data_IF_149392563826
#
_entry.id   IF_149392563826
#
_cell.length_a   1.000
_cell.length_b   1.000
_cell.length_c   1.000
_cell.angle_alpha   90.00
_cell.angle_beta   90.00
_cell.angle_gamma   90.00
#
_symmetry.space_group_name_H-M   'P 1'
#
loop_
_entity.id
_entity.type
_entity.pdbx_description
1 polymer ?
#
# COMPACT_ATOMS: atom_id res chain seq x y z
N UNK A 1 -41.53 -20.71 1.00
CA UNK A 1 -40.12 -21.64 0.58
C UNK A 1 -39.54 -20.98 0.83
N UNK A 2 -38.70 -20.98 2.12
CA UNK A 2 -37.18 -20.28 2.62
C UNK A 2 -36.37 -20.93 1.97
N UNK A 3 -34.93 -19.90 1.30
CA UNK A 3 -33.89 -19.86 0.96
C UNK A 3 -32.61 -18.84 1.52
N UNK A 4 -32.75 -19.35 3.46
CA UNK A 4 -32.12 -18.39 4.09
C UNK A 4 -30.52 -18.73 3.82
N UNK A 5 -29.48 -17.91 3.33
CA UNK A 5 -28.25 -18.56 2.83
C UNK A 5 -27.35 -17.69 3.36
N UNK A 6 -27.54 -18.66 5.11
CA UNK A 6 -26.14 -18.38 6.10
C UNK A 6 -24.72 -17.98 5.19
N UNK A 7 -24.49 -16.76 5.48
CA UNK A 7 -22.93 -16.43 5.22
C UNK A 7 -22.41 -16.68 6.98
N UNK A 8 -22.20 -17.97 7.60
CA UNK A 8 -21.28 -18.29 8.36
C UNK A 8 -20.36 -18.16 8.23
N UNK A 9 -19.30 -17.63 9.67
CA UNK A 9 -17.92 -17.36 9.69
C UNK A 9 -16.90 -16.03 8.72
N UNK A 10 -16.59 -14.57 9.69
CA UNK A 10 -15.97 -14.66 10.28
C UNK A 10 -16.31 -14.00 11.77
N UNK A 11 -16.76 -14.81 12.44
CA UNK A 11 -16.41 -14.63 13.72
C UNK A 11 -15.15 -14.17 13.98
N UNK A 12 -14.69 -12.98 13.71
CA UNK A 12 -13.56 -12.34 14.60
C UNK A 12 -13.43 -12.66 16.13
N UNK A 13 -12.96 -13.67 16.41
CA UNK A 13 -12.66 -14.17 18.14
C UNK A 13 -12.13 -13.14 18.37
N UNK A 14 -12.80 -11.39 19.11
CA UNK A 14 -12.07 -10.94 19.78
C UNK A 14 -11.17 -11.45 20.85
N UNK A 15 -9.94 -11.93 20.11
CA UNK A 15 -9.12 -12.32 21.93
C UNK A 15 -9.12 -11.07 21.94
N UNK A 16 -9.67 -10.88 23.44
CA UNK A 16 -9.27 -9.71 24.53
C UNK A 16 -7.66 -9.95 24.57
N UNK A 17 -6.55 -9.35 23.86
CA UNK A 17 -5.25 -9.30 24.41
C UNK A 17 -4.97 -8.21 23.20
N UNK A 18 -4.71 -6.97 23.92
CA UNK A 18 -4.41 -5.58 23.35
C UNK A 18 -2.88 -6.36 22.52
N UNK A 19 -3.43 -6.52 20.98
CA UNK A 19 -2.33 -7.00 20.41
C UNK A 19 -2.07 -5.85 19.69
N UNK A 20 -0.48 -4.86 19.96
CA UNK A 20 -0.16 -4.15 18.71
C UNK A 20 -0.17 -4.02 17.22
N UNK A 21 -0.50 -3.74 16.60
CA UNK A 21 -0.86 -4.08 15.33
C UNK A 21 0.24 -3.20 14.44
N UNK A 22 1.33 -3.48 13.44
CA UNK A 22 1.87 -3.45 12.99
C UNK A 22 2.37 -3.71 11.51
N UNK A 23 1.82 -2.90 10.51
CA UNK A 23 1.84 -2.54 9.14
C UNK A 23 3.20 -1.92 8.57
N UNK A 24 3.76 -2.97 7.15
CA UNK A 24 4.35 -1.82 6.61
C UNK A 24 4.61 -2.26 5.57
N UNK A 25 4.29 -0.89 4.54
CA UNK A 25 4.45 -0.59 3.09
C UNK A 25 5.68 -0.25 2.21
N UNK A 26 5.91 -0.99 0.87
CA UNK A 26 6.78 -0.50 0.10
C UNK A 26 6.19 0.51 -0.95
N UNK A 27 6.51 1.69 -1.18
CA UNK A 27 5.80 2.87 -1.72
C UNK A 27 7.27 3.84 -2.15
N UNK A 28 7.74 3.87 -3.36
CA UNK A 28 8.48 4.95 -4.12
C UNK A 28 9.44 4.76 -3.67
N UNK A 29 10.48 3.45 -3.42
CA UNK A 29 11.72 3.57 -2.55
C UNK A 29 11.92 3.45 -1.21
N UNK A 30 11.15 4.15 -0.59
CA UNK A 30 11.08 4.06 0.65
C UNK A 30 9.73 2.87 1.49
N UNK A 31 10.21 2.47 2.77
CA UNK A 31 8.87 1.69 3.88
C UNK A 31 8.23 2.58 4.08
N UNK A 32 6.69 2.89 4.32
CA UNK A 32 5.81 3.57 5.10
C UNK A 32 5.92 2.29 6.14
N UNK A 33 5.93 2.92 7.58
CA UNK A 33 5.66 1.98 8.85
C UNK A 33 4.69 2.59 9.72
N UNK A 34 3.67 1.64 10.03
CA UNK A 34 2.52 2.24 10.80
C UNK A 34 1.97 1.07 11.65
N UNK A 35 1.92 1.73 12.56
CA UNK A 35 1.64 1.06 13.97
C UNK A 35 0.77 1.65 14.82
N UNK A 36 -0.21 0.60 15.64
CA UNK A 36 -1.26 1.39 16.53
C UNK A 36 -1.11 0.55 17.94
N UNK A 37 -1.34 0.91 19.38
CA UNK A 37 -1.26 0.30 20.34
C UNK A 37 -2.56 0.64 21.33
N UNK A 38 -3.30 -0.52 21.79
CA UNK A 38 -4.41 0.16 22.18
C UNK A 38 -4.19 0.64 23.69
N UNK A 39 -3.09 0.45 23.99
CA UNK A 39 -2.62 0.47 25.88
C UNK A 39 -1.00 1.89 25.74
N UNK A 40 -1.66 2.47 24.42
CA UNK A 40 -0.22 3.68 24.39
C UNK A 40 -0.16 4.65 25.95
N UNK A 41 -1.31 4.93 26.78
CA UNK A 41 -1.36 5.55 27.98
C UNK A 41 -0.08 4.68 28.81
N UNK A 42 0.52 3.48 28.58
CA UNK A 42 1.32 2.86 29.52
C UNK A 42 2.77 2.61 29.09
N UNK A 43 2.32 3.50 27.84
CA UNK A 43 3.83 3.52 27.28
C UNK A 43 4.64 4.85 27.32
N UNK A 44 6.16 4.98 27.73
CA UNK A 44 6.84 5.81 27.75
C UNK A 44 7.66 6.30 26.08
N UNK A 45 8.09 5.32 25.31
CA UNK A 45 8.22 5.32 24.13
C UNK A 45 8.70 4.36 23.34
N UNK A 46 8.44 4.42 22.38
CA UNK A 46 8.54 4.08 21.15
C UNK A 46 9.85 3.79 20.30
N UNK A 47 10.82 2.43 20.09
CA UNK A 47 11.45 1.90 19.04
C UNK A 47 11.33 1.19 17.87
N UNK A 48 11.57 1.74 16.68
CA UNK A 48 11.07 1.04 15.47
C UNK A 48 12.31 -0.07 15.36
N UNK A 49 12.48 -1.13 14.86
CA UNK A 49 13.33 -1.79 14.89
C UNK A 49 13.57 -2.57 13.33
N UNK A 50 14.64 -2.43 12.75
CA UNK A 50 14.85 -2.86 11.62
C UNK A 50 15.69 -4.23 11.49
N UNK A 51 15.72 -5.14 10.46
CA UNK A 51 16.70 -5.95 10.34
C UNK A 51 16.62 -6.92 8.52
N UNK A 52 17.75 -7.46 8.83
CA UNK A 52 18.17 -7.41 7.50
C UNK A 52 17.61 -9.44 7.09
N UNK A 53 17.89 -9.65 8.05
CA UNK A 53 17.62 -11.43 8.40
C UNK A 53 16.22 -11.73 9.01
N UNK A 54 15.14 -10.86 9.75
CA UNK A 54 14.23 -11.14 10.52
C UNK A 54 14.63 -11.78 12.37
N UNK A 55 16.29 -11.63 12.27
CA UNK A 55 16.40 -12.33 13.60
C UNK A 55 17.14 -11.13 14.09
N UNK A 56 18.06 -10.76 13.63
CA UNK A 56 19.02 -9.85 14.34
C UNK A 56 18.75 -8.34 13.90
N UNK A 57 17.99 -7.75 14.90
CA UNK A 57 17.27 -6.23 14.78
C UNK A 57 18.07 -5.42 15.72
N UNK A 58 18.30 -3.91 14.86
CA UNK A 58 19.29 -2.81 15.46
C UNK A 58 17.71 -1.66 15.34
N UNK A 59 17.91 -1.31 16.15
CA UNK A 59 17.41 0.53 16.66
C UNK A 59 17.28 1.10 15.19
N UNK A 60 16.22 1.73 14.66
CA UNK A 60 16.52 2.48 13.55
C UNK A 60 15.72 3.94 14.50
N UNK A 61 15.00 4.01 14.63
CA UNK A 61 13.93 5.52 15.24
C UNK A 61 13.82 4.81 16.40
N UNK A 62 13.42 6.03 17.21
CA UNK A 62 13.21 5.98 18.68
C UNK A 62 12.02 7.54 19.28
N UNK A 63 11.04 7.21 19.16
CA UNK A 63 9.92 7.59 19.32
C UNK A 63 9.14 8.28 20.69
N UNK A 64 9.54 9.32 21.23
CA UNK A 64 8.71 9.33 22.28
C UNK A 64 7.47 9.25 22.39
N UNK A 65 6.46 8.94 23.13
CA UNK A 65 5.34 8.91 23.24
C UNK A 65 4.67 9.81 23.30
N UNK A 66 4.27 10.98 23.02
CA UNK A 66 3.29 12.40 22.89
C UNK A 66 2.31 12.40 23.80
N UNK A 67 1.53 11.06 24.55
CA UNK A 67 0.62 11.61 25.20
C UNK A 67 -0.74 11.86 24.71
N UNK A 68 -0.85 12.32 22.99
CA UNK A 68 -1.81 12.67 22.26
C UNK A 68 -2.57 11.07 22.32
N UNK A 69 -3.75 11.49 21.99
CA UNK A 69 -5.30 10.50 22.23
C UNK A 69 -4.65 9.60 20.83
N UNK A 70 -4.10 9.99 20.22
CA UNK A 70 -3.69 9.10 18.49
C UNK A 70 -3.13 7.92 18.80
N UNK A 71 -3.49 6.81 18.85
CA UNK A 71 -3.37 5.50 18.70
C UNK A 71 -2.67 5.05 17.40
N UNK A 72 -2.85 5.44 16.64
CA UNK A 72 -1.71 5.52 15.10
C UNK A 72 -0.40 6.22 15.11
N UNK A 73 0.73 5.69 14.78
CA UNK A 73 2.00 6.32 14.50
C UNK A 73 2.23 6.10 12.95
N UNK A 74 2.90 6.71 12.26
CA UNK A 74 3.52 6.48 11.09
C UNK A 74 4.88 7.22 10.78
N UNK A 75 5.73 6.07 10.55
CA UNK A 75 7.28 7.00 9.73
C UNK A 75 7.55 6.09 8.77
N UNK A 76 8.58 6.82 8.05
CA UNK A 76 9.26 6.32 7.00
C UNK A 76 10.84 6.22 7.09
N UNK A 77 11.33 4.64 6.47
CA UNK A 77 12.44 4.34 6.11
C UNK A 77 12.77 4.79 5.07
N UNK A 78 13.42 5.95 4.88
CA UNK A 78 13.91 6.14 3.25
C UNK A 78 15.57 5.27 2.85
N UNK A 79 15.50 4.45 3.70
CA UNK A 79 16.74 3.61 2.98
C UNK A 79 16.75 1.96 3.25
N UNK A 80 14.97 1.29 2.77
CA UNK A 80 15.41 -0.25 3.07
C UNK A 80 16.14 -0.97 2.14
N UNK A 81 16.41 -2.21 2.80
CA UNK A 81 17.42 -2.88 2.04
C UNK A 81 16.89 -3.22 1.06
N UNK A 82 18.19 -3.64 0.47
CA UNK A 82 17.80 -4.28 -1.47
C UNK A 82 16.67 -5.53 -2.09
N UNK A 83 16.50 -6.30 -0.79
CA UNK A 83 16.22 -7.46 -0.75
C UNK A 83 14.29 -7.30 -0.14
N UNK A 84 14.53 -7.65 1.73
CA UNK A 84 13.80 -7.76 2.45
C UNK A 84 14.14 -6.84 3.84
N UNK A 85 13.03 -6.02 4.10
CA UNK A 85 13.54 -5.29 5.20
C UNK A 85 12.32 -5.76 6.07
N UNK A 86 12.96 -6.26 7.31
CA UNK A 86 12.17 -6.48 8.66
C UNK A 86 11.74 -5.48 9.58
N UNK A 87 10.50 -5.24 9.82
CA UNK A 87 10.37 -4.29 10.80
C UNK A 87 9.61 -4.94 12.43
N UNK A 88 9.73 -4.29 13.02
CA UNK A 88 9.49 -4.83 14.63
C UNK A 88 9.04 -3.20 15.42
N UNK A 89 7.80 -3.19 16.34
CA UNK A 89 7.90 -1.88 17.33
C UNK A 89 8.16 -2.47 18.81
N UNK A 90 9.63 -2.14 19.27
CA UNK A 90 9.52 -2.57 20.84
C UNK A 90 8.75 -1.23 21.59
N UNK A 91 8.01 -1.16 22.27
CA UNK A 91 7.39 -0.40 23.19
C UNK A 91 7.95 -0.68 24.61
N UNK A 92 8.18 0.54 24.75
CA UNK A 92 9.11 0.57 26.51
C UNK A 92 7.86 1.56 27.66
N UNK A 93 7.95 1.15 28.85
CA UNK A 93 7.42 1.75 29.58
C UNK A 93 7.92 2.76 30.55
N UNK A 94 6.98 3.38 31.63
CA UNK A 94 8.00 4.22 32.31
C UNK A 94 9.16 3.48 33.39
N UNK A 95 9.12 2.24 33.75
CA UNK A 95 9.66 1.26 34.52
C UNK A 95 10.93 0.76 33.49
N UNK A 96 11.03 1.03 32.21
CA UNK A 96 12.11 0.32 30.97
C UNK A 96 11.53 -0.96 30.87
N UNK A 97 10.62 -1.46 31.06
CA UNK A 97 10.05 -3.15 30.47
C UNK A 97 9.39 -2.92 29.31
N UNK A 98 10.07 -3.66 28.41
CA UNK A 98 9.67 -3.77 26.90
C UNK A 98 8.89 -4.88 26.51
N UNK A 99 8.24 -4.72 25.20
CA UNK A 99 7.61 -5.53 24.63
C UNK A 99 7.58 -5.21 23.22
N UNK A 100 7.33 -6.36 22.60
CA UNK A 100 7.62 -6.34 21.43
C UNK A 100 6.49 -6.69 20.11
N UNK A 101 6.39 -6.22 18.82
CA UNK A 101 5.06 -6.22 17.97
C UNK A 101 5.48 -7.64 17.15
N UNK A 102 4.66 -7.67 16.23
CA UNK A 102 5.07 -9.11 15.48
C UNK A 102 5.59 -8.36 14.84
N UNK A 103 6.62 -9.27 14.07
CA UNK A 103 7.55 -8.76 12.73
C UNK A 103 6.96 -8.48 11.65
N UNK A 104 7.19 -7.85 10.60
CA UNK A 104 6.64 -7.77 9.29
C UNK A 104 8.14 -7.78 8.59
N UNK A 105 7.58 -8.62 7.51
CA UNK A 105 9.10 -8.35 6.72
C UNK A 105 8.15 -7.88 5.05
N UNK A 106 8.74 -6.79 4.46
CA UNK A 106 8.46 -5.60 3.48
C UNK A 106 9.54 -6.43 2.29
N UNK A 107 8.96 -6.95 1.40
CA UNK A 107 9.86 -7.41 0.45
C UNK A 107 10.11 -5.52 -0.60
N UNK A 108 11.39 -5.22 -1.02
CA UNK A 108 11.14 -4.15 -1.68
C UNK A 108 11.13 -4.21 -3.10
N UNK A 109 9.79 -3.88 -3.97
CA UNK A 109 9.23 -4.32 -4.90
C UNK A 109 10.44 -3.62 -6.05
N UNK A 110 11.08 -4.47 -6.78
CA UNK A 110 11.91 -3.98 -7.95
C UNK A 110 11.29 -3.44 -8.56
N UNK A 111 11.05 -1.83 -8.73
CA UNK A 111 10.64 -0.95 -9.93
C UNK A 111 11.41 -1.25 -11.20
N UNK A 112 12.11 -2.19 -11.44
CA UNK A 112 12.86 -2.71 -12.62
C UNK A 112 12.89 -3.88 -12.82
N UNK A 113 12.36 -4.68 -13.53
CA UNK A 113 12.54 -5.76 -14.51
C UNK A 113 12.79 -7.15 -13.73
N UNK A 114 10.93 -7.58 -13.82
CA UNK A 114 10.69 -9.48 -13.48
C UNK A 114 8.90 -8.63 -13.31
N UNK A 115 8.25 -8.59 -13.78
CA UNK A 115 6.97 -9.17 -13.73
C UNK A 115 7.01 -10.12 -13.56
N UNK A 116 6.30 -10.33 -12.04
CA UNK A 116 6.06 -11.92 -12.27
C UNK A 116 5.97 -13.01 -12.61
N UNK A 117 6.77 -13.83 -12.95
CA UNK A 117 6.03 -15.62 -13.89
C UNK A 117 4.99 -15.62 -14.11
N UNK A 118 4.04 -14.62 -12.59
CA UNK A 118 2.42 -15.07 -13.10
C UNK A 118 1.98 -13.68 -13.70
N UNK A 119 1.78 -12.71 -14.09
CA UNK A 119 1.69 -11.67 -14.59
C UNK A 119 2.44 -11.94 -15.98
N UNK A 120 2.98 -12.48 -16.32
CA UNK A 120 3.25 -12.92 -17.90
C UNK A 120 2.48 -13.25 -18.68
N UNK A 121 2.10 -12.21 -19.71
CA UNK A 121 0.70 -12.69 -20.67
C UNK A 121 -0.81 -11.86 -19.97
N UNK A 122 -0.36 -11.50 -19.20
CA UNK A 122 -1.90 -11.04 -18.04
C UNK A 122 -2.95 -10.68 -19.04
N UNK A 123 -4.11 -10.43 -19.04
CA UNK A 123 -4.53 -9.56 -19.92
C UNK A 123 -6.51 -10.17 -19.06
N UNK A 124 -6.69 -9.51 -18.31
CA UNK A 124 -8.32 -9.33 -17.99
C UNK A 124 -9.04 -8.71 -17.71
N UNK A 125 -10.75 -8.22 -17.92
CA UNK A 125 -11.46 -7.44 -18.40
C UNK A 125 -12.31 -7.15 -16.42
N UNK A 126 -12.51 -6.02 -16.59
CA UNK A 126 -13.15 -5.66 -15.70
C UNK A 126 -12.72 -5.55 -14.19
N UNK A 127 -11.55 -5.89 -14.03
CA UNK A 127 -10.88 -6.19 -12.80
C UNK A 127 -10.49 -4.60 -11.72
N UNK A 128 -11.23 -4.67 -10.71
CA UNK A 128 -11.22 -3.87 -9.69
C UNK A 128 -10.11 -3.35 -9.04
N UNK A 129 -9.83 -2.37 -9.08
CA UNK A 129 -8.15 -1.45 -8.40
C UNK A 129 -8.70 -0.37 -7.83
N UNK A 130 -7.60 -0.31 -6.65
CA UNK A 130 -6.76 1.39 -6.26
C UNK A 130 -6.38 1.97 -6.87
N UNK A 131 -5.81 3.03 -7.67
CA UNK A 131 -5.10 3.71 -8.16
C UNK A 131 -4.07 4.91 -7.01
N UNK A 132 -2.78 4.37 -6.74
CA UNK A 132 -2.09 5.75 -6.28
C UNK A 132 -1.53 6.35 -7.49
N UNK A 133 -1.42 7.82 -7.54
CA UNK A 133 -0.86 8.61 -8.55
C UNK A 133 0.17 9.15 -7.72
N UNK A 134 1.60 9.52 -8.31
CA UNK A 134 2.09 9.95 -7.48
C UNK A 134 2.00 11.49 -6.56
N UNK A 135 1.43 11.99 -7.48
CA UNK A 135 0.93 13.34 -6.56
C UNK A 135 -0.20 13.72 -5.61
N UNK A 136 0.21 11.97 -4.86
CA UNK A 136 -0.91 11.40 -4.05
C UNK A 136 -2.39 11.43 -4.14
N UNK A 137 -3.01 11.32 -5.22
CA UNK A 137 -4.25 11.21 -5.84
C UNK A 137 -4.42 9.49 -5.63
N UNK A 138 -5.87 9.19 -5.33
CA UNK A 138 -6.45 7.98 -5.33
C UNK A 138 -7.60 7.55 -6.19
N UNK A 139 -8.13 7.00 -7.04
CA UNK A 139 -8.78 6.20 -7.80
C UNK A 139 -9.54 4.98 -7.57
N UNK A 140 -10.78 4.89 -7.83
CA UNK A 140 -11.40 3.30 -8.25
C UNK A 140 -12.04 3.18 -9.15
N UNK A 141 -11.41 2.07 -9.85
CA UNK A 141 -11.96 1.68 -11.14
C UNK A 141 -11.78 0.34 -11.32
N UNK A 142 -12.88 -0.31 -11.98
CA UNK A 142 -12.83 -1.50 -12.94
C UNK A 142 -12.50 -0.90 -14.27
N UNK A 143 -11.23 -1.97 -14.31
CA UNK A 143 -10.32 -1.91 -15.94
C UNK A 143 -9.99 -3.26 -16.70
N UNK A 144 -10.00 -2.89 -17.77
CA UNK A 144 -9.43 -3.99 -18.70
C UNK A 144 -8.34 -3.79 -18.49
N UNK A 145 -7.48 -4.61 -17.90
CA UNK A 145 -5.55 -5.22 -17.73
C UNK A 145 -4.79 -5.61 -18.64
N UNK A 146 -3.83 -5.37 -19.29
CA UNK A 146 -2.83 -6.62 -20.22
C UNK A 146 -1.58 -6.07 -20.06
N UNK A 147 -0.91 -7.00 -20.28
CA UNK A 147 0.58 -7.07 -20.21
C UNK A 147 1.08 -6.73 -21.20
N UNK A 148 1.74 -6.01 -21.62
CA UNK A 148 2.47 -5.76 -23.23
C UNK A 148 3.97 -5.36 -22.59
N UNK A 149 4.99 -6.51 -23.13
CA UNK A 149 6.38 -5.84 -23.24
C UNK A 149 6.64 -5.87 -21.81
N UNK A 150 6.44 -6.61 -20.57
CA UNK A 150 6.65 -6.70 -19.53
C UNK A 150 5.98 -5.47 -18.30
N UNK A 151 4.89 -4.77 -19.32
CA UNK A 151 4.18 -3.61 -18.41
C UNK A 151 2.66 -3.92 -18.31
N UNK A 152 2.22 -3.90 -17.56
CA UNK A 152 0.89 -3.25 -17.03
C UNK A 152 0.11 -2.04 -17.82
N UNK A 153 -0.80 -2.22 -18.82
CA UNK A 153 -1.59 -1.70 -19.48
C UNK A 153 -3.06 -1.45 -19.21
N UNK A 154 -3.93 -0.30 -19.14
CA UNK A 154 -5.50 -0.46 -19.30
C UNK A 154 -5.27 1.10 -20.30
N UNK A 155 -6.50 0.61 -21.05
CA UNK A 155 -7.03 1.83 -21.73
C UNK A 155 -8.23 2.31 -20.66
N UNK A 156 -8.70 3.35 -20.79
CA UNK A 156 -10.05 3.84 -19.95
C UNK A 156 -10.86 5.47 -20.55
N UNK A 157 -11.76 5.42 -20.60
CA UNK A 157 -12.85 6.78 -20.82
C UNK A 157 -13.30 7.80 -19.60
N UNK A 158 -12.28 7.25 -18.13
CA UNK A 158 -12.96 7.80 -17.20
C UNK A 158 -12.47 9.07 -16.90
N UNK A 159 -13.11 9.95 -16.76
CA UNK A 159 -12.55 11.32 -17.02
C UNK A 159 -11.63 11.60 -15.41
N UNK A 160 -11.99 11.40 -14.78
CA UNK A 160 -11.38 11.63 -13.34
C UNK A 160 -10.16 10.74 -13.49
N UNK A 161 -9.41 9.84 -14.31
CA UNK A 161 -8.17 9.13 -14.37
C UNK A 161 -7.91 9.76 -15.77
N UNK A 162 -6.46 10.38 -15.11
CA UNK A 162 -5.60 10.68 -16.49
C UNK A 162 -4.44 10.13 -17.24
N UNK A 163 -3.99 10.16 -18.24
CA UNK A 163 -3.13 9.05 -18.55
C UNK A 163 -1.91 9.36 -17.78
N UNK A 164 -1.35 8.32 -17.68
CA UNK A 164 -0.25 8.44 -16.78
C UNK A 164 0.83 6.96 -16.19
N UNK A 165 1.26 6.80 -15.27
CA UNK A 165 1.34 5.28 -14.54
C UNK A 165 1.36 5.80 -12.95
N UNK A 166 0.61 4.78 -12.36
CA UNK A 166 0.17 4.62 -11.75
C UNK A 166 0.35 3.42 -10.58
N UNK A 167 0.06 3.15 -9.62
CA UNK A 167 0.35 2.02 -8.65
C UNK A 167 -0.86 1.42 -8.00
N UNK A 168 -0.68 0.14 -8.17
CA UNK A 168 -2.23 -0.53 -7.94
C UNK A 168 -1.96 -1.18 -6.65
N UNK A 169 -2.45 -0.34 -5.42
CA UNK A 169 -2.88 -0.21 -4.18
C UNK A 169 -3.15 -1.56 -3.30
N UNK A 170 -4.58 -1.60 -4.49
CA UNK A 170 -5.31 -2.46 -3.95
C UNK A 170 -5.79 -2.92 -5.09
N UNK A 171 -6.52 -4.53 -5.29
CA UNK A 171 -7.26 -5.04 -6.50
C UNK A 171 -8.08 -6.54 -5.82
N UNK A 172 -8.61 -7.19 -6.43
CA UNK A 172 -9.35 -8.10 -6.16
C UNK A 172 -8.53 -9.23 -6.97
N UNK A 173 -7.38 -8.75 -7.31
CA UNK A 173 -6.37 -9.73 -7.73
C UNK A 173 -5.14 -9.37 -7.11
N UNK A 174 -4.71 -10.02 -6.17
CA UNK A 174 -3.80 -9.31 -5.35
C UNK A 174 -2.00 -9.91 -6.35
N UNK A 175 -2.71 -10.37 -6.79
CA UNK A 175 -0.76 -10.43 -8.08
C UNK A 175 -0.55 -8.98 -8.64
N UNK A 176 -1.97 -7.97 -8.53
CA UNK A 176 -1.24 -6.86 -9.03
C UNK A 176 -1.14 -6.19 -8.00
N UNK A 177 -1.21 -5.84 -7.05
CA UNK A 177 -1.18 -5.45 -5.96
C UNK A 177 0.47 -4.96 -5.64
N UNK A 178 1.02 -3.68 -5.67
CA UNK A 178 2.17 -3.35 -6.08
C UNK A 178 2.91 -3.05 -7.10
N UNK A 179 2.48 -3.13 -8.20
CA UNK A 179 2.84 -3.15 -9.22
C UNK A 179 2.66 -1.82 -9.93
N UNK A 180 3.12 -1.50 -11.19
CA UNK A 180 3.07 -0.37 -11.94
C UNK A 180 1.98 -0.58 -13.11
N UNK A 181 0.38 0.08 -13.18
CA UNK A 181 -0.19 0.06 -14.54
C UNK A 181 -0.02 1.62 -15.48
N UNK A 182 0.38 1.34 -16.68
CA UNK A 182 0.02 2.44 -17.44
C UNK A 182 -1.25 2.57 -17.78
N UNK A 183 -1.72 3.63 -17.60
CA UNK A 183 -2.97 4.10 -18.01
C UNK A 183 -3.09 5.07 -19.39
N UNK A 184 -3.84 4.97 -20.36
CA UNK A 184 -4.02 5.92 -21.68
C UNK A 184 -5.46 6.13 -21.26
N UNK A 185 -6.19 7.27 -21.21
CA UNK A 185 -7.36 7.54 -21.12
C UNK A 185 -7.39 8.03 -22.45
N UNK A 186 -8.37 7.78 -23.28
CA UNK A 186 -8.79 7.90 -24.61
C UNK A 186 -10.09 9.25 -24.89
N UNK A 187 -10.36 9.40 -23.40
CA UNK A 187 -11.39 10.40 -23.24
C UNK A 187 -10.95 12.05 -24.36
N UNK A 188 -12.28 12.25 -25.14
CA UNK A 188 -12.12 12.86 -26.23
C UNK A 188 -11.65 14.35 -25.44
N UNK A 189 -12.57 14.95 -24.50
CA UNK A 189 -12.59 16.27 -23.60
C UNK A 189 -11.26 16.59 -23.03
N UNK A 190 -10.40 15.99 -22.92
CA UNK A 190 -9.21 16.71 -22.94
C UNK A 190 -8.69 17.64 -23.84
N UNK A 191 -8.77 17.79 -24.98
CA UNK A 191 -8.34 18.71 -26.06
C UNK A 191 -9.10 20.29 -25.37
N UNK A 192 -8.13 21.21 -25.15
CA UNK A 192 -8.53 22.46 -25.05
C UNK A 192 -9.15 22.59 -26.31
N UNK A 193 -10.14 23.31 -26.06
CA UNK A 193 -11.14 24.03 -27.40
C UNK A 193 -10.34 25.30 -27.45
N UNK A 194 -9.25 25.48 -27.87
CA UNK A 194 -8.64 26.33 -28.18
C UNK A 194 -7.73 26.21 -29.43
N UNK A 195 -8.31 26.03 -30.72
CA UNK A 195 -8.02 26.29 -31.89
C UNK A 195 -9.47 25.73 -32.95
N UNK A 196 -10.28 26.12 -33.11
CA UNK A 196 -11.39 26.04 -33.65
C UNK A 196 -12.12 27.51 -33.93
N UNK A 197 -11.80 28.74 -33.70
CA UNK A 197 -12.29 29.94 -34.65
C UNK A 197 -11.92 30.58 -35.96
N UNK A 198 -12.38 30.55 -37.08
CA UNK A 198 -12.78 31.43 -38.14
C UNK A 198 -11.47 31.64 -38.69
N UNK A 199 -11.14 30.65 -39.87
CA UNK A 199 -10.68 31.03 -41.10
C UNK A 199 -12.16 30.47 -42.37
N UNK A 200 -12.92 31.74 -42.37
CA UNK A 200 -13.34 31.27 -43.57
C UNK A 200 -13.12 32.67 -44.30
N UNK A 201 -13.00 32.65 -45.68
CA UNK A 201 -13.10 33.18 -46.22
C UNK A 201 -14.10 34.12 -46.88
#
# INVERSE_FOLDING_TARGET
MIRLLLFLCILFIITSGAKAQVEALYVENRVEIIWDYSDCNLVDYYVIEKSKNGTNFREFLKIKNSKTYTNSFLETDHNPYDNISFYRIRYVNFSGKYYYSEVVAVKKSSTSKDLSKKLNGYNSLNVLVVLKEKSNGEFYSKLNIQENNGKLVSETLNENIKSGEFMIIASENDDLVGNSLKIINRNPTGLSVDTLNTKSQ
#
